data_IF_094349337822
#
_entry.id   IF_094349337822
#
_cell.length_a   1.000
_cell.length_b   1.000
_cell.length_c   1.000
_cell.angle_alpha   90.00
_cell.angle_beta   90.00
_cell.angle_gamma   90.00
#
_symmetry.space_group_name_H-M   'P 1'
#
loop_
_entity.id
_entity.type
_entity.pdbx_description
1 polymer ?
#
# COMPACT_ATOMS: atom_id res chain seq x y z
N UNK A 1 -5.22 11.09 -19.30
CA UNK A 1 -3.58 10.38 -19.21
C UNK A 1 -2.84 11.35 -17.77
N UNK A 2 -3.02 12.68 -17.89
CA UNK A 2 -2.47 13.04 -16.32
C UNK A 2 -3.13 13.13 -15.54
N UNK A 3 -4.81 12.98 -14.93
CA UNK A 3 -5.55 12.23 -13.99
C UNK A 3 -4.80 11.13 -13.28
N UNK A 4 -4.42 9.90 -14.19
CA UNK A 4 -4.02 8.77 -13.59
C UNK A 4 -2.84 9.42 -13.33
N UNK A 5 -1.49 9.51 -13.47
CA UNK A 5 -0.75 9.74 -13.51
C UNK A 5 -0.41 10.45 -12.20
N UNK A 6 -1.34 10.82 -11.59
CA UNK A 6 -1.57 12.03 -10.50
C UNK A 6 -1.65 10.86 -9.09
N UNK A 7 -2.66 10.24 -9.40
CA UNK A 7 -3.05 9.10 -8.36
C UNK A 7 -2.32 7.96 -8.34
N UNK A 8 -1.62 7.36 -9.23
CA UNK A 8 -0.78 6.83 -9.49
C UNK A 8 0.55 6.92 -8.39
N UNK A 9 0.72 8.36 -8.30
CA UNK A 9 1.94 8.81 -7.36
C UNK A 9 1.55 9.27 -6.13
N UNK A 10 0.24 9.89 -5.65
CA UNK A 10 -0.27 9.60 -4.25
C UNK A 10 -0.68 8.12 -4.05
N UNK A 11 -0.89 6.75 -4.67
CA UNK A 11 -0.83 5.90 -3.96
C UNK A 11 0.94 5.25 -3.32
N UNK A 12 1.69 5.61 -4.17
CA UNK A 12 2.88 5.36 -4.30
C UNK A 12 3.55 6.26 -2.64
N UNK A 13 3.20 7.29 -2.69
CA UNK A 13 3.33 8.17 -1.56
C UNK A 13 3.08 7.48 -0.18
N UNK A 14 1.85 7.21 -0.24
CA UNK A 14 0.88 6.43 0.89
C UNK A 14 1.57 4.99 1.10
N UNK A 15 1.99 4.26 0.09
CA UNK A 15 2.21 2.96 0.51
C UNK A 15 3.24 3.03 1.06
N UNK A 16 4.35 4.42 0.35
CA UNK A 16 5.95 4.24 1.01
C UNK A 16 5.95 4.61 2.63
N UNK A 17 5.01 5.60 2.92
CA UNK A 17 4.99 6.39 4.06
C UNK A 17 4.69 5.17 5.09
N UNK A 18 3.12 4.11 4.99
CA UNK A 18 3.05 3.29 5.38
C UNK A 18 3.77 1.67 5.15
N UNK A 19 4.77 1.91 4.70
CA UNK A 19 5.49 0.79 4.60
C UNK A 19 7.01 1.06 5.70
N UNK A 20 7.09 2.68 5.88
CA UNK A 20 8.10 3.32 6.63
C UNK A 20 7.83 3.04 7.84
N UNK A 21 6.10 3.01 8.47
CA UNK A 21 5.73 2.90 9.64
C UNK A 21 5.33 1.51 10.05
N UNK A 22 5.44 0.65 8.85
CA UNK A 22 4.85 -0.89 9.48
C UNK A 22 6.50 -1.60 9.92
N UNK A 23 7.21 -0.91 9.12
CA UNK A 23 8.77 -1.48 9.32
C UNK A 23 9.40 -1.81 7.79
N UNK A 24 8.84 -2.31 7.08
CA UNK A 24 9.07 -2.69 5.59
C UNK A 24 9.86 -1.91 5.15
N UNK A 25 10.66 -0.58 5.50
CA UNK A 25 11.49 0.19 5.05
C UNK A 25 12.26 0.35 6.22
N UNK A 26 13.64 0.21 6.52
CA UNK A 26 14.66 0.87 7.81
C UNK A 26 15.80 1.17 6.90
N UNK A 27 15.51 3.01 7.40
CA UNK A 27 16.77 4.29 6.80
C UNK A 27 17.72 4.11 7.92
N UNK A 28 18.63 3.22 7.39
CA UNK A 28 20.01 3.90 8.56
C UNK A 28 20.61 5.09 7.71
N UNK A 29 20.94 5.81 7.98
CA UNK A 29 22.27 7.16 7.99
C UNK A 29 23.42 6.14 9.06
N UNK A 30 24.22 5.93 8.72
CA UNK A 30 25.10 6.16 9.01
C UNK A 30 26.38 7.51 9.37
N UNK A 31 26.31 8.63 10.23
CA UNK A 31 26.69 9.47 10.08
C UNK A 31 28.36 8.70 10.25
N UNK A 32 29.26 8.31 9.61
CA UNK A 32 30.75 7.98 9.21
C UNK A 32 31.28 9.23 9.69
N UNK A 33 32.21 9.98 10.85
CA UNK A 33 32.80 11.04 11.51
C UNK A 33 33.68 11.61 10.18
N UNK A 34 33.94 10.88 9.05
CA UNK A 34 35.10 11.70 8.18
C UNK A 34 35.22 10.90 6.71
N UNK A 35 34.19 12.52 6.37
CA UNK A 35 34.74 13.21 5.07
C UNK A 35 33.74 12.17 3.55
N UNK A 36 33.27 12.38 3.09
CA UNK A 36 33.09 11.93 2.03
C UNK A 36 31.72 11.47 1.37
N UNK A 37 31.33 10.68 1.75
CA UNK A 37 30.21 9.69 1.49
C UNK A 37 28.89 9.36 2.52
N UNK A 38 27.78 10.11 2.11
CA UNK A 38 26.36 9.83 2.28
C UNK A 38 25.56 8.38 2.21
N UNK A 39 26.41 7.73 2.89
CA UNK A 39 26.17 6.23 3.08
C UNK A 39 24.29 5.90 3.48
N UNK A 40 23.49 6.14 2.87
CA UNK A 40 22.62 5.73 2.96
C UNK A 40 22.26 4.22 2.87
N UNK A 41 22.10 3.38 3.53
CA UNK A 41 21.69 1.92 3.65
C UNK A 41 20.13 2.43 3.93
N UNK A 42 19.52 1.28 2.79
CA UNK A 42 17.68 1.14 2.84
C UNK A 42 18.58 -0.59 3.35
N UNK A 43 17.17 -0.58 4.00
CA UNK A 43 17.21 -2.29 4.40
C UNK A 43 15.74 -2.29 4.25
N UNK A 44 15.46 -3.49 3.13
CA UNK A 44 13.76 -3.90 3.29
C UNK A 44 13.85 -5.00 3.52
N UNK A 45 12.57 -5.26 4.80
CA UNK A 45 12.33 -6.24 5.31
C UNK A 45 10.93 -6.64 4.66
N UNK A 46 11.22 -7.65 3.39
CA UNK A 46 10.57 -8.26 2.41
C UNK A 46 9.48 -9.14 3.31
N UNK A 47 9.89 -9.87 4.46
CA UNK A 47 8.78 -10.53 5.17
C UNK A 47 7.70 -10.17 6.07
N UNK A 48 8.30 -8.70 6.58
CA UNK A 48 7.04 -8.16 6.99
C UNK A 48 5.84 -7.28 5.96
N UNK A 49 6.80 -7.28 4.88
CA UNK A 49 6.05 -6.50 3.24
C UNK A 49 5.29 -7.55 2.64
N UNK A 50 5.41 -8.80 2.77
CA UNK A 50 4.52 -10.17 2.22
C UNK A 50 3.73 -10.53 3.62
N UNK A 51 3.95 -10.34 5.16
CA UNK A 51 2.48 -10.58 5.68
C UNK A 51 1.83 -9.32 5.45
N UNK A 52 1.84 -8.48 5.51
CA UNK A 52 1.32 -7.29 5.98
C UNK A 52 0.12 -7.10 4.47
N UNK A 53 0.99 -8.14 3.24
CA UNK A 53 0.32 -8.28 1.63
C UNK A 53 -0.77 -9.14 1.67
N UNK A 54 -0.44 -10.14 2.43
CA UNK A 54 -1.56 -11.33 2.62
C UNK A 54 -2.33 -10.81 3.36
N UNK A 55 -2.25 -10.15 4.69
CA UNK A 55 -3.32 -9.70 5.59
C UNK A 55 -4.33 -8.68 4.69
N UNK A 56 -3.52 -7.87 3.89
CA UNK A 56 -4.45 -6.45 3.19
C UNK A 56 -5.50 -7.32 2.36
N UNK A 57 -4.87 -8.26 1.26
CA UNK A 57 -5.57 -9.27 0.66
C UNK A 57 -6.69 -9.52 0.87
N UNK A 58 -6.51 -10.60 2.24
CA UNK A 58 -7.56 -11.21 2.83
C UNK A 58 -8.83 -10.31 3.11
N UNK A 59 -8.02 -9.03 3.87
CA UNK A 59 -9.60 -7.98 3.75
C UNK A 59 -10.00 -7.35 2.74
N UNK A 60 -9.67 -7.30 1.88
CA UNK A 60 -9.71 -6.32 0.48
C UNK A 60 -11.06 -7.21 -0.04
N UNK A 61 -10.54 -8.73 -0.28
CA UNK A 61 -11.19 -9.66 -0.78
C UNK A 61 -13.05 -10.01 0.16
N UNK A 62 -12.52 -9.52 1.42
CA UNK A 62 -14.10 -9.78 2.31
C UNK A 62 -14.87 -8.50 1.58
N UNK A 63 -14.35 -7.39 2.00
CA UNK A 63 -15.02 -6.20 1.80
C UNK A 63 -15.31 -6.05 0.04
N UNK A 64 -14.25 -6.61 -0.85
CA UNK A 64 -15.14 -6.98 -2.41
C UNK A 64 -15.78 -7.77 -2.64
N UNK A 65 -15.95 -8.50 -1.54
CA UNK A 65 -16.98 -9.53 -2.21
C UNK A 65 -18.65 -8.96 -1.10
N UNK A 66 -18.54 -8.05 -0.13
CA UNK A 66 -19.87 -7.95 0.61
C UNK A 66 -20.35 -6.18 -0.69
N UNK A 67 -19.19 -5.73 -0.96
CA UNK A 67 -19.64 -4.30 -2.01
C UNK A 67 -20.22 -5.26 -3.26
N UNK A 68 -19.64 -6.20 -3.90
CA UNK A 68 -20.06 -6.86 -4.94
C UNK A 68 -21.57 -7.35 -4.70
N UNK A 69 -22.01 -7.82 -3.95
CA UNK A 69 -23.61 -8.35 -3.71
C UNK A 69 -24.10 -7.56 -3.20
N UNK A 70 -23.96 -5.92 -2.69
CA UNK A 70 -24.68 -5.23 -2.67
C UNK A 70 -24.95 -4.23 -4.04
N UNK A 71 -23.49 -4.61 -4.71
CA UNK A 71 -24.03 -3.99 -6.21
C UNK A 71 -25.19 -5.13 -6.91
N UNK A 72 -24.80 -6.18 -6.71
CA UNK A 72 -25.79 -6.97 -7.75
C UNK A 72 -27.34 -7.37 -6.92
N UNK A 73 -27.63 -6.71 -5.55
CA UNK A 73 -28.94 -6.51 -5.04
C UNK A 73 -29.75 -5.24 -5.33
N UNK A 74 -28.79 -4.08 -6.23
CA UNK A 74 -28.71 -2.89 -6.09
C UNK A 74 -29.41 -2.70 -7.99
N UNK A 75 -28.61 -3.66 -8.77
CA UNK A 75 -28.90 -4.41 -10.41
C UNK A 75 -30.04 -5.11 -10.34
N UNK A 76 -30.17 -5.86 -9.98
CA UNK A 76 -30.80 -6.93 -9.96
C UNK A 76 -32.62 -7.13 -9.14
N UNK A 77 -32.61 -5.86 -7.60
CA UNK A 77 -33.73 -5.38 -7.04
C UNK A 77 -34.07 -4.42 -8.26
N UNK A 78 -34.19 -3.43 -8.66
CA UNK A 78 -34.69 -2.54 -9.24
C UNK A 78 -35.78 -2.67 -10.38
N UNK A 79 -36.07 -3.90 -10.75
CA UNK A 79 -37.16 -4.37 -12.33
C UNK A 79 -38.14 -4.54 -11.19
N UNK A 80 -39.02 -4.15 -10.30
CA UNK A 80 -39.79 -4.46 -9.27
C UNK A 80 -40.55 -3.49 -8.77
N UNK A 81 -40.44 -2.69 -9.00
CA UNK A 81 -41.35 -1.26 -8.85
C UNK A 81 -42.27 -0.66 -10.10
#
# INVERSE_FOLDING_TARGET
>A
MQKLLGKLVIIVIIVGLLGLYRGWFTVSSSDEPMGGDTSVKVNVNTEQAKEDADSAIGEVEEVGAEVEEKVDEALHGGDGS
#
